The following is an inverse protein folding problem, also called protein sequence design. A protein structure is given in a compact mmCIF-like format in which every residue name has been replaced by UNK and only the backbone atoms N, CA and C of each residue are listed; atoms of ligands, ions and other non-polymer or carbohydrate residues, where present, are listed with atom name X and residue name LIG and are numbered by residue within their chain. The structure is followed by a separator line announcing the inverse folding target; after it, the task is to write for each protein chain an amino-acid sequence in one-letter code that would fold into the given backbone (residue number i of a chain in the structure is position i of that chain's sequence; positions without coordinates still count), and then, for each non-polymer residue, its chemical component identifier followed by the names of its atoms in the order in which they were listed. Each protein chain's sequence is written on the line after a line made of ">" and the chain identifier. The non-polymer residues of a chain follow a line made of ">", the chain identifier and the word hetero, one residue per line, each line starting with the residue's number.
data_IF_493737354845
#
_entry.id   IF_493737354845
#
_cell.length_a   1.000
_cell.length_b   1.000
_cell.length_c   1.000
_cell.angle_alpha   90.00
_cell.angle_beta   90.00
_cell.angle_gamma   90.00
#
_symmetry.space_group_name_H-M   'P 1'
#
loop_
_entity.id
_entity.type
_entity.pdbx_description
1 polymer ?
#
# COMPACT_ATOMS: atom_id res chain seq x y z
N UNK A 1 10.73 3.38 -20.53
CA UNK A 1 10.59 3.51 -18.92
C UNK A 1 9.42 3.18 -18.67
N UNK A 2 9.30 2.92 -17.73
CA UNK A 2 7.55 2.20 -17.14
C UNK A 2 7.33 2.56 -15.65
N UNK A 3 6.47 3.68 -15.58
CA UNK A 3 5.92 4.07 -14.11
C UNK A 3 4.43 4.05 -13.43
N UNK A 4 4.47 4.00 -12.45
CA UNK A 4 2.77 3.96 -12.33
C UNK A 4 3.00 4.86 -10.88
N UNK A 5 2.21 6.26 -10.88
CA UNK A 5 1.95 6.78 -9.60
C UNK A 5 0.38 6.94 -9.52
N UNK A 6 0.39 6.46 -7.81
CA UNK A 6 -1.11 6.09 -7.19
C UNK A 6 -1.31 6.92 -6.31
N UNK A 7 -2.59 7.54 -6.52
CA UNK A 7 -3.27 8.64 -5.55
C UNK A 7 -4.49 9.25 -5.25
N UNK A 8 -4.30 9.88 -4.48
CA UNK A 8 -5.99 10.99 -4.77
C UNK A 8 -5.84 11.39 -5.99
N UNK A 9 -7.24 10.80 -6.60
CA UNK A 9 -7.86 12.10 -7.76
C UNK A 9 -7.49 10.46 -9.33
N UNK A 10 -6.64 9.25 -8.83
CA UNK A 10 -6.71 8.10 -9.50
C UNK A 10 -5.07 7.40 -9.90
N UNK A 11 -5.07 6.82 -10.68
CA UNK A 11 -3.75 6.64 -11.36
C UNK A 11 -3.25 7.02 -12.67
N UNK A 12 -1.76 7.74 -12.67
CA UNK A 12 -1.16 7.92 -13.70
C UNK A 12 -0.53 6.78 -14.27
N UNK A 13 -0.05 6.14 -15.31
CA UNK A 13 0.69 5.20 -15.59
C UNK A 13 1.40 5.48 -17.04
N UNK A 14 2.75 5.84 -16.87
CA UNK A 14 3.52 6.10 -17.81
C UNK A 14 3.98 4.72 -18.88
N UNK A 15 3.49 4.60 -20.09
CA UNK A 15 3.90 3.68 -20.78
C UNK A 15 4.26 4.18 -21.60
N UNK A 16 5.25 3.32 -22.36
CA UNK A 16 6.32 3.52 -24.36
C UNK A 16 5.44 4.32 -25.06
N UNK A 17 5.71 5.70 -25.04
CA UNK A 17 4.88 6.86 -25.62
C UNK A 17 3.68 7.40 -25.20
N UNK A 18 3.03 6.83 -24.05
CA UNK A 18 1.87 7.19 -23.79
C UNK A 18 1.76 7.78 -22.20
N UNK A 19 0.75 8.23 -21.70
CA UNK A 19 0.81 8.00 -20.16
C UNK A 19 -0.66 7.66 -20.26
N UNK A 20 -1.53 6.83 -19.41
CA UNK A 20 -2.32 5.96 -19.09
C UNK A 20 -3.04 6.76 -17.78
N UNK A 21 -4.05 7.43 -18.14
CA UNK A 21 -4.81 7.86 -16.61
C UNK A 21 -6.15 7.33 -15.92
N UNK A 22 -5.85 6.49 -15.16
CA UNK A 22 -7.25 6.10 -14.66
C UNK A 22 -7.75 6.36 -13.61
N UNK A 23 -9.06 6.67 -13.06
CA UNK A 23 -9.67 7.73 -12.42
C UNK A 23 -11.07 6.46 -12.22
N UNK A 24 -11.86 5.88 -11.34
CA UNK A 24 -13.15 4.88 -11.30
C UNK A 24 -12.91 3.96 -12.45
N UNK A 25 -13.72 4.39 -13.09
CA UNK A 25 -13.79 3.41 -14.70
C UNK A 25 -13.40 3.49 -15.68
N UNK A 26 -12.70 5.07 -15.89
CA UNK A 26 -12.79 5.69 -16.61
C UNK A 26 -10.94 5.49 -17.18
N UNK A 27 -10.86 4.98 -18.11
CA UNK A 27 -9.31 5.28 -18.60
C UNK A 27 -8.72 6.10 -19.79
N UNK A 28 -7.87 7.35 -19.78
CA UNK A 28 -7.55 7.77 -20.88
C UNK A 28 -6.34 7.51 -21.31
N UNK A 29 -6.16 6.92 -22.28
CA UNK A 29 -4.83 6.85 -23.13
C UNK A 29 -4.69 8.68 -23.59
N UNK A 30 -3.20 9.23 -23.20
CA UNK A 30 -2.86 10.34 -23.31
C UNK A 30 -1.54 10.08 -24.36
N UNK A 31 -1.09 9.94 -25.45
CA UNK A 31 0.01 10.76 -26.25
C UNK A 31 1.11 11.56 -26.06
N UNK A 32 2.38 10.98 -25.36
CA UNK A 32 3.21 12.04 -24.97
C UNK A 32 3.37 13.64 -26.13
N UNK A 33 3.09 13.13 -27.55
CA UNK A 33 2.67 14.07 -27.87
C UNK A 33 1.63 15.31 -27.67
N UNK A 34 0.63 14.51 -26.87
CA UNK A 34 -0.67 15.09 -26.48
C UNK A 34 -0.52 16.10 -25.61
N UNK A 35 0.74 16.08 -24.55
CA UNK A 35 0.55 16.68 -23.35
C UNK A 35 1.71 17.89 -23.11
N UNK A 36 0.81 18.98 -23.36
CA UNK A 36 1.74 20.38 -23.74
C UNK A 36 2.84 21.29 -22.39
N UNK A 37 2.19 20.62 -21.04
CA UNK A 37 2.54 20.58 -20.25
C UNK A 37 2.83 19.87 -18.92
N UNK A 38 3.69 19.52 -18.60
CA UNK A 38 3.74 18.97 -17.05
C UNK A 38 4.03 19.67 -15.59
N UNK A 39 3.11 19.57 -14.84
CA UNK A 39 3.61 20.53 -13.61
C UNK A 39 3.47 19.63 -12.18
N UNK A 40 4.43 20.01 -11.54
CA UNK A 40 4.33 19.13 -10.19
C UNK A 40 4.68 19.98 -9.32
N UNK A 41 4.02 19.91 -7.88
CA UNK A 41 4.40 20.81 -6.76
C UNK A 41 6.39 20.02 -6.11
N UNK A 42 6.47 19.45 -6.64
CA UNK A 42 7.45 18.76 -5.78
C UNK A 42 7.13 17.81 -4.82
N UNK A 43 6.20 17.69 -4.80
CA UNK A 43 6.13 16.88 -3.44
C UNK A 43 5.32 15.56 -3.43
N UNK A 44 3.70 16.38 -3.50
CA UNK A 44 2.43 15.72 -3.60
C UNK A 44 1.62 15.62 -4.60
N UNK A 45 1.84 15.85 -5.82
CA UNK A 45 1.22 16.41 -7.03
C UNK A 45 1.84 16.14 -7.96
N UNK A 46 0.94 15.33 -9.18
CA UNK A 46 1.22 15.99 -10.21
C UNK A 46 -0.03 16.00 -11.16
N UNK A 47 0.48 17.25 -11.95
CA UNK A 47 -0.73 17.71 -12.77
C UNK A 47 -0.38 17.79 -14.50
N UNK A 48 -0.93 16.78 -15.37
CA UNK A 48 -0.48 17.14 -16.92
C UNK A 48 -1.89 17.77 -17.43
N UNK A 49 -1.18 19.13 -18.29
CA UNK A 49 -2.15 19.46 -19.23
C UNK A 49 -1.95 19.24 -20.47
N UNK A 50 -3.29 19.02 -21.10
CA UNK A 50 -3.27 18.55 -22.44
C UNK A 50 -2.69 20.14 -23.47
N UNK A 51 -2.29 20.12 -24.19
CA UNK A 51 -2.09 20.62 -25.75
C UNK A 51 -2.82 21.66 -26.48
N UNK A 52 -3.23 22.86 -26.33
CA UNK A 52 -4.27 22.89 -27.21
C UNK A 52 -5.42 23.26 -26.19
N UNK A 53 -5.66 22.55 -24.91
CA UNK A 53 -6.70 22.73 -23.97
C UNK A 53 -6.62 23.86 -22.93
N UNK A 54 -6.84 25.35 -23.54
CA UNK A 54 -7.18 26.30 -22.91
C UNK A 54 -7.54 26.49 -21.57
N UNK A 55 -8.58 25.61 -21.29
CA UNK A 55 -9.95 25.46 -20.24
C UNK A 55 -10.14 24.35 -19.74
N UNK A 56 -9.33 23.27 -19.86
CA UNK A 56 -9.18 22.08 -19.01
C UNK A 56 -8.68 22.31 -17.82
N UNK A 57 -8.89 22.02 -16.49
CA UNK A 57 -8.23 21.60 -15.49
C UNK A 57 -7.09 20.90 -15.46
N UNK A 58 -7.00 19.66 -16.80
CA UNK A 58 -6.18 18.91 -16.81
C UNK A 58 -5.85 17.49 -15.62
N UNK A 59 -5.16 16.87 -16.33
CA UNK A 59 -5.26 15.53 -15.46
C UNK A 59 -4.17 15.62 -14.12
N UNK A 60 -4.79 15.58 -12.95
CA UNK A 60 -4.36 15.48 -11.79
C UNK A 60 -4.21 14.37 -11.01
N UNK A 61 -3.36 14.17 -10.10
CA UNK A 61 -2.91 12.92 -9.63
C UNK A 61 -2.44 13.48 -8.22
N UNK A 62 -2.51 13.12 -6.87
CA UNK A 62 -2.08 13.58 -5.53
C UNK A 62 -1.64 12.39 -4.82
N UNK A 63 -0.22 12.14 -4.43
CA UNK A 63 0.56 10.85 -4.01
C UNK A 63 0.58 11.83 -2.39
N UNK A 64 0.77 10.97 -1.48
CA UNK A 64 1.55 10.91 -0.05
C UNK A 64 2.76 10.71 -0.05
N UNK A 65 3.47 10.61 -0.62
CA UNK A 65 4.90 9.77 -1.69
C UNK A 65 5.98 10.34 -2.36
N UNK A 66 6.43 11.45 -1.78
CA UNK A 66 7.15 12.66 -2.54
C UNK A 66 8.55 11.64 -3.86
N UNK A 67 8.94 10.29 -3.18
CA UNK A 67 10.00 9.74 -4.15
C UNK A 67 8.98 9.47 -5.20
N UNK A 68 7.87 8.44 -5.30
CA UNK A 68 6.97 8.08 -5.90
C UNK A 68 6.52 9.29 -7.19
N UNK A 69 6.41 10.87 -6.59
CA UNK A 69 5.85 11.81 -7.11
C UNK A 69 7.13 12.46 -8.58
N UNK A 70 8.24 12.50 -7.59
CA UNK A 70 9.62 12.70 -8.28
C UNK A 70 10.19 11.44 -9.29
N UNK A 71 9.95 10.44 -9.20
CA UNK A 71 10.44 8.86 -9.85
C UNK A 71 9.18 9.45 -10.80
N UNK A 72 8.09 9.43 -11.20
CA UNK A 72 7.28 9.56 -11.86
C UNK A 72 7.54 10.66 -12.64
N UNK A 73 7.83 11.82 -12.26
CA UNK A 73 7.81 13.37 -13.46
C UNK A 73 8.90 13.25 -13.99
N UNK A 74 10.51 12.33 -13.08
CA UNK A 74 11.16 12.78 -14.04
C UNK A 74 11.54 11.39 -14.92
N UNK A 75 10.65 10.58 -14.86
CA UNK A 75 10.64 9.47 -15.85
C UNK A 75 9.44 10.18 -16.98
N UNK A 76 8.78 10.99 -16.88
CA UNK A 76 7.81 11.52 -18.09
C UNK A 76 8.69 12.71 -18.42
N UNK A 77 9.26 13.48 -17.98
CA UNK A 77 10.17 14.57 -18.40
C UNK A 77 11.10 13.71 -19.71
N UNK A 78 11.89 12.48 -18.76
CA UNK A 78 12.26 12.15 -19.72
C UNK A 78 12.12 11.08 -21.32
N UNK A 79 10.70 11.00 -21.23
CA UNK A 79 10.32 10.43 -22.18
C UNK A 79 9.88 11.46 -23.17
N UNK A 80 9.40 12.72 -22.58
CA UNK A 80 9.03 13.81 -23.20
C UNK A 80 10.35 14.35 -24.25
N UNK A 81 11.02 13.84 -23.50
CA UNK A 81 12.78 14.81 -24.09
C UNK A 81 12.82 14.32 -25.99
N UNK A 82 12.97 15.90 -26.56
CA UNK A 82 12.71 15.28 -28.05
C UNK A 82 11.02 15.03 -29.00
N UNK A 83 9.93 15.28 -27.70
CA UNK A 83 8.32 14.81 -28.10
C UNK A 83 8.45 16.50 -28.62
N UNK A 84 7.55 16.33 -29.86
CA UNK A 84 7.29 18.04 -30.46
C UNK A 84 5.70 17.67 -29.51
N UNK A 85 5.08 18.52 -28.89
CA UNK A 85 3.55 18.82 -28.30
C UNK A 85 2.89 18.93 -29.88
N UNK A 86 2.18 18.20 -30.30
CA UNK A 86 0.77 18.58 -31.17
C UNK A 86 0.10 20.27 -30.71
N UNK A 87 -0.32 20.89 -31.66
CA UNK A 87 -1.05 22.12 -31.13
C UNK A 87 -2.99 21.83 -30.92
N UNK A 88 -3.23 20.75 -31.13
CA UNK A 88 -4.64 19.95 -30.41
C UNK A 88 -4.06 19.05 -29.84
N UNK A 89 -3.57 18.62 -28.98
CA UNK A 89 -3.76 17.59 -27.87
C UNK A 89 -4.97 16.65 -27.31
N UNK A 90 -6.30 17.38 -28.03
CA UNK A 90 -7.19 16.61 -27.38
C UNK A 90 -7.95 15.86 -28.31
N UNK A 91 -7.44 16.01 -29.57
CA UNK A 91 -8.29 15.38 -30.81
C UNK A 91 -7.23 13.99 -30.80
N UNK A 92 -5.91 13.63 -29.95
CA UNK A 92 -5.22 12.67 -29.39
C UNK A 92 -5.65 11.88 -28.37
N UNK A 93 -6.18 11.95 -27.35
CA UNK A 93 -6.87 11.53 -26.07
C UNK A 93 -7.90 9.95 -26.45
N UNK A 94 -7.68 9.25 -26.13
CA UNK A 94 -8.38 8.57 -26.19
C UNK A 94 -9.63 7.80 -24.98
N UNK A 95 -10.39 7.66 -24.79
CA UNK A 95 -11.18 7.16 -23.70
C UNK A 95 -11.65 5.78 -23.71
N UNK A 96 -11.15 5.19 -22.93
CA UNK A 96 -11.45 3.15 -22.79
C UNK A 96 -11.99 3.48 -21.21
N UNK A 97 -13.30 2.04 -21.41
CA UNK A 97 -13.11 1.66 -20.05
C UNK A 97 -12.68 0.42 -19.65
N UNK A 98 -12.05 0.23 -18.55
CA UNK A 98 -11.65 -0.38 -17.67
C UNK A 98 -11.89 -1.20 -16.85
N UNK A 99 -12.24 -3.04 -17.78
CA UNK A 99 -13.08 -3.99 -16.86
C UNK A 99 -12.53 -3.95 -15.40
N UNK A 100 -13.24 -3.96 -13.98
CA UNK A 100 -13.24 -4.09 -12.84
C UNK A 100 -12.34 -5.11 -12.74
N UNK A 101 -11.16 -5.03 -12.54
CA UNK A 101 -10.39 -6.23 -11.71
C UNK A 101 -10.82 -6.26 -10.05
N UNK A 102 -11.74 -7.25 -10.06
CA UNK A 102 -12.10 -7.69 -8.36
C UNK A 102 -10.83 -7.43 -7.91
N UNK A 103 -10.88 -6.23 -6.93
CA UNK A 103 -10.51 -6.09 -5.73
C UNK A 103 -10.94 -6.87 -4.77
N UNK A 104 -10.55 -8.27 -4.90
CA UNK A 104 -10.93 -9.44 -4.15
C UNK A 104 -10.77 -9.29 -2.82
N UNK A 105 -10.33 -8.08 -1.78
CA UNK A 105 -10.81 -7.87 -0.79
C UNK A 105 -12.40 -7.72 0.00
N UNK A 106 -12.74 -8.93 0.14
CA UNK A 106 -14.40 -8.49 0.40
C UNK A 106 -14.29 -7.52 1.81
N UNK A 107 -14.25 -6.38 1.47
CA UNK A 107 -14.29 -5.36 2.57
C UNK A 107 -15.41 -5.53 3.54
N UNK A 108 -16.13 -6.11 3.41
CA UNK A 108 -17.24 -6.67 4.45
C UNK A 108 -16.71 -7.91 5.77
N UNK A 109 -15.58 -8.85 5.26
CA UNK A 109 -14.81 -9.70 6.25
C UNK A 109 -13.71 -9.06 6.97
N UNK A 110 -13.11 -7.89 6.21
CA UNK A 110 -11.69 -7.41 6.69
C UNK A 110 -12.64 -6.37 8.06
N UNK A 111 -13.68 -5.65 7.47
CA UNK A 111 -14.73 -4.85 8.26
C UNK A 111 -15.49 -5.49 9.59
N UNK A 112 -16.50 -6.61 9.75
CA UNK A 112 -16.18 -7.46 10.71
C UNK A 112 -15.29 -7.90 11.08
N UNK A 113 -14.05 -8.46 10.73
CA UNK A 113 -13.01 -8.82 11.37
C UNK A 113 -12.45 -7.71 12.28
N UNK A 114 -12.32 -6.44 12.01
CA UNK A 114 -11.60 -5.24 12.38
C UNK A 114 -12.68 -5.10 13.97
N UNK A 115 -14.16 -5.21 13.73
CA UNK A 115 -15.27 -5.03 14.30
C UNK A 115 -15.35 -6.20 15.54
N UNK A 116 -15.09 -7.62 15.38
CA UNK A 116 -14.79 -8.49 16.17
C UNK A 116 -13.49 -8.34 16.87
N UNK A 117 -12.57 -8.04 16.27
CA UNK A 117 -10.91 -7.90 16.90
C UNK A 117 -11.53 -6.47 18.39
N UNK A 118 -12.07 -5.43 17.41
CA UNK A 118 -12.15 -4.34 18.45
C UNK A 118 -13.12 -4.30 19.79
N UNK A 119 -14.63 -5.57 19.42
CA UNK A 119 -15.13 -5.26 20.57
C UNK A 119 -14.51 -6.51 21.40
N UNK A 120 -13.54 -7.84 21.03
CA UNK A 120 -12.73 -8.45 22.15
C UNK A 120 -12.15 -7.45 23.02
N UNK A 121 -11.63 -6.59 21.84
CA UNK A 121 -10.78 -5.55 23.00
C UNK A 121 -11.57 -5.11 23.94
N UNK A 122 -12.51 -4.09 23.49
CA UNK A 122 -13.34 -3.82 24.17
C UNK A 122 -14.20 -4.53 25.38
N UNK A 123 -14.16 -5.91 24.87
CA UNK A 123 -14.75 -6.35 26.51
C UNK A 123 -13.76 -6.89 27.20
N UNK A 124 -12.69 -7.19 26.71
CA UNK A 124 -11.60 -7.68 27.39
C UNK A 124 -11.12 -6.26 28.54
N UNK A 125 -10.88 -4.99 27.55
CA UNK A 125 -10.83 -4.19 28.97
C UNK A 125 -11.77 -3.55 29.88
N UNK A 126 -13.26 -3.83 29.82
CA UNK A 126 -13.88 -3.63 30.65
C UNK A 126 -14.08 -4.86 31.41
N UNK A 127 -13.66 -6.11 31.39
CA UNK A 127 -13.37 -7.28 32.12
C UNK A 127 -12.55 -6.60 33.06
N UNK A 128 -11.18 -5.71 32.58
CA UNK A 128 -10.19 -5.46 33.89
C UNK A 128 -10.85 -4.09 34.89
N UNK A 129 -11.96 -3.77 34.34
CA UNK A 129 -12.12 -2.37 34.74
C UNK A 129 -13.58 -2.72 36.34
N UNK A 130 -13.86 -4.12 36.33
CA UNK A 130 -14.66 -4.81 36.94
C UNK A 130 -13.64 -4.97 38.31
N UNK A 131 -13.61 -4.11 39.24
CA UNK A 131 -12.81 -4.74 40.51
C UNK A 131 -13.56 -4.65 41.61
N UNK A 132 -12.96 -5.75 42.10
CA UNK A 132 -13.36 -6.38 43.70
C UNK A 132 -12.28 -6.18 43.90
N UNK A 133 -12.27 -6.22 45.65
CA UNK A 133 -11.23 -5.97 46.48
C UNK A 133 -9.67 -6.97 46.82
N UNK A 134 -9.92 -7.95 46.14
CA UNK A 134 -8.97 -9.34 45.96
C UNK A 134 -7.56 -8.57 44.90
N UNK A 135 -7.35 -6.90 44.70
CA UNK A 135 -6.45 -6.44 43.67
C UNK A 135 -4.97 -6.97 43.35
N UNK A 136 -4.39 -7.63 44.68
CA UNK A 136 -2.99 -8.07 44.72
C UNK A 136 -3.06 -9.17 43.70
N UNK A 137 -4.01 -10.12 43.68
CA UNK A 137 -3.73 -11.56 43.08
C UNK A 137 -3.71 -11.43 41.53
N UNK A 138 -4.62 -10.42 40.99
CA UNK A 138 -4.79 -9.77 39.92
C UNK A 138 -3.94 -9.30 39.18
N UNK A 139 -2.68 -8.17 39.85
CA UNK A 139 -2.18 -7.75 39.26
C UNK A 139 -0.52 -8.81 38.97
N UNK A 140 -0.52 -9.76 39.78
CA UNK A 140 0.40 -10.81 39.55
C UNK A 140 -0.09 -11.81 38.22
N UNK A 141 -1.28 -12.06 37.89
CA UNK A 141 -1.87 -12.69 37.07
C UNK A 141 -1.78 -12.23 35.52
N UNK A 142 -1.92 -10.90 35.67
CA UNK A 142 -2.01 -10.04 33.96
C UNK A 142 -0.39 -9.61 34.31
N UNK A 143 0.67 -9.48 34.68
CA UNK A 143 2.26 -9.18 34.00
C UNK A 143 2.58 -10.41 33.32
N UNK A 144 2.13 -11.54 33.65
CA UNK A 144 2.46 -12.14 32.56
C UNK A 144 1.96 -12.20 30.74
N UNK A 145 1.09 -11.03 30.90
CA UNK A 145 0.88 -10.92 29.60
C UNK A 145 1.55 -10.35 28.80
N UNK A 146 2.36 -9.16 29.70
CA UNK A 146 2.88 -8.07 28.89
C UNK A 146 3.96 -8.74 27.78
N UNK A 147 5.00 -9.26 28.00
CA UNK A 147 5.86 -10.27 27.39
C UNK A 147 4.93 -10.48 26.19
N UNK A 148 3.73 -11.69 25.97
CA UNK A 148 3.12 -12.06 25.03
C UNK A 148 2.80 -10.78 24.10
N UNK A 149 2.05 -9.34 24.63
CA UNK A 149 1.65 -8.40 23.85
C UNK A 149 2.52 -7.97 23.27
N UNK A 150 4.37 -7.40 23.65
CA UNK A 150 4.99 -7.12 23.35
C UNK A 150 5.32 -7.92 22.13
N UNK A 151 5.96 -9.27 21.76
CA UNK A 151 6.29 -9.93 21.47
C UNK A 151 5.24 -9.80 20.47
N UNK A 152 3.57 -10.38 20.43
CA UNK A 152 3.13 -9.87 18.90
C UNK A 152 3.56 -8.18 18.84
N UNK A 153 3.06 -7.12 19.57
CA UNK A 153 3.75 -6.08 18.57
C UNK A 153 4.65 -6.01 17.49
N UNK A 154 5.73 -6.79 18.17
CA UNK A 154 7.22 -6.98 17.84
C UNK A 154 6.87 -7.95 16.38
N UNK A 155 6.44 -9.13 16.42
CA UNK A 155 5.53 -9.60 15.48
C UNK A 155 5.05 -8.79 13.99
N UNK A 156 4.09 -8.13 14.71
CA UNK A 156 3.41 -7.81 13.51
C UNK A 156 3.92 -6.42 12.72
N UNK A 157 4.72 -5.59 13.44
CA UNK A 157 5.55 -4.98 13.12
C UNK A 157 6.76 -5.54 11.86
N UNK A 158 7.34 -6.99 12.69
CA UNK A 158 8.41 -7.16 11.86
C UNK A 158 8.33 -7.40 10.39
N UNK A 159 7.35 -8.71 10.18
CA UNK A 159 6.41 -9.32 9.28
C UNK A 159 5.57 -8.71 8.29
N UNK A 160 4.72 -7.72 8.94
CA UNK A 160 3.62 -7.59 8.75
C UNK A 160 3.53 -6.21 8.26
N UNK A 161 3.81 -5.11 9.10
CA UNK A 161 3.66 -3.65 8.71
C UNK A 161 5.18 -2.86 8.74
N UNK A 162 6.03 -3.45 8.80
CA UNK A 162 7.27 -2.46 8.36
C UNK A 162 7.73 -2.08 6.84
N UNK A 163 8.17 -3.43 6.35
CA UNK A 163 7.84 -3.17 4.79
C UNK A 163 6.86 -2.05 3.84
N UNK A 164 6.00 -2.31 4.63
CA UNK A 164 4.15 -1.80 3.41
C UNK A 164 4.88 -0.38 4.02
N UNK A 165 4.53 -0.02 4.98
CA UNK A 165 4.89 1.53 5.82
C UNK A 165 5.74 2.22 5.12
N UNK A 166 7.52 1.38 5.14
CA UNK A 166 8.46 1.68 4.39
C UNK A 166 8.03 2.03 2.52
N UNK A 167 7.74 1.16 1.98
CA UNK A 167 6.96 0.98 0.93
C UNK A 167 6.07 2.12 0.57
N UNK A 168 5.13 2.29 1.39
CA UNK A 168 4.31 3.29 1.40
C UNK A 168 4.89 4.82 1.10
N UNK A 169 6.10 5.11 2.39
CA UNK A 169 6.69 6.42 2.90
C UNK A 169 8.18 6.47 1.74
N UNK A 170 8.37 5.62 0.80
CA UNK A 170 9.54 6.12 -0.28
C UNK A 170 9.42 4.68 -1.33
N UNK A 171 8.49 4.08 -1.14
CA UNK A 171 8.33 3.02 -2.24
C UNK A 171 7.86 3.76 -4.12
N UNK A 172 8.51 3.37 -4.79
CA UNK A 172 8.03 3.68 -6.35
C UNK A 172 7.58 2.38 -7.03
N UNK A 173 6.24 2.70 -7.46
CA UNK A 173 5.57 2.19 -8.03
C UNK A 173 5.80 1.61 -9.69
N UNK A 174 6.20 0.24 -10.39
CA UNK A 174 6.42 0.09 -11.87
C UNK A 174 4.90 -1.18 -12.14
N UNK A 175 5.13 -1.46 -13.43
CA UNK A 175 4.53 -2.39 -13.87
C UNK A 175 5.65 -3.61 -13.87
N UNK A 176 5.11 -4.80 -13.41
CA UNK A 176 6.15 -6.06 -13.56
C UNK A 176 5.28 -7.16 -13.77
N UNK A 177 5.79 -8.11 -13.50
CA UNK A 177 4.58 -9.63 -14.20
C UNK A 177 5.15 -10.58 -12.82
N UNK A 178 4.35 -11.66 -12.92
CA UNK A 178 4.40 -12.55 -12.05
C UNK A 178 4.78 -14.18 -12.80
N UNK A 179 6.22 -14.07 -12.67
CA UNK A 179 7.17 -14.66 -13.63
C UNK A 179 6.98 -17.12 -13.03
N UNK A 180 7.31 -17.01 -11.66
CA UNK A 180 6.98 -18.06 -11.48
C UNK A 180 6.05 -18.08 -9.60
N UNK A 181 5.91 -19.05 -9.33
CA UNK A 181 5.53 -19.62 -8.11
C UNK A 181 6.14 -20.37 -7.59
N UNK A 182 6.83 -20.16 -5.98
CA UNK A 182 7.40 -20.91 -4.96
C UNK A 182 6.44 -21.80 -4.43
N UNK A 183 6.17 -22.56 -4.28
CA UNK A 183 5.47 -23.34 -3.51
C UNK A 183 6.22 -23.81 -2.22
N UNK A 184 5.84 -23.33 -0.70
CA UNK A 184 6.35 -24.42 0.22
C UNK A 184 5.63 -24.96 0.61
N UNK A 185 6.47 -26.62 0.40
CA UNK A 185 6.31 -27.70 0.77
C UNK A 185 4.96 -27.90 1.79
N UNK A 186 5.15 -26.80 3.04
CA UNK A 186 4.55 -27.41 4.21
C UNK A 186 3.12 -26.89 4.42
N UNK A 187 2.99 -25.48 3.68
CA UNK A 187 1.65 -24.64 3.84
C UNK A 187 0.69 -24.34 2.97
N UNK A 188 0.84 -25.23 1.82
CA UNK A 188 0.06 -25.36 0.47
C UNK A 188 0.04 -23.41 0.08
N UNK A 189 0.88 -23.01 0.39
CA UNK A 189 0.81 -21.54 0.12
C UNK A 189 1.98 -21.37 -1.11
N UNK A 190 1.99 -20.12 -1.79
CA UNK A 190 3.04 -20.03 -2.93
C UNK A 190 3.35 -18.70 -2.72
N UNK A 191 4.47 -18.52 -2.56
CA UNK A 191 4.80 -16.85 -3.06
C UNK A 191 5.42 -16.72 -4.62
N UNK A 192 4.75 -15.50 -4.80
CA UNK A 192 4.93 -15.32 -6.25
C UNK A 192 6.41 -14.48 -6.40
N UNK A 193 7.43 -15.17 -7.34
CA UNK A 193 8.00 -14.37 -7.90
C UNK A 193 8.12 -13.38 -8.95
N UNK A 194 7.99 -12.23 -8.71
CA UNK A 194 7.73 -10.62 -9.39
C UNK A 194 9.14 -10.55 -10.40
N UNK A 195 8.72 -10.16 -11.42
CA UNK A 195 9.89 -9.34 -12.33
C UNK A 195 9.60 -8.38 -12.86
N UNK A 196 10.73 -7.21 -13.29
CA UNK A 196 9.96 -5.88 -12.93
C UNK A 196 11.26 -5.14 -13.08
N UNK A 197 11.10 -4.05 -13.99
CA UNK A 197 12.19 -3.08 -14.02
C UNK A 197 12.41 -1.86 -13.31
N UNK A 198 13.47 -1.50 -12.57
CA UNK A 198 13.32 0.18 -11.68
C UNK A 198 12.99 0.83 -12.44
N UNK A 199 13.33 1.94 -11.78
CA UNK A 199 12.92 3.61 -12.66
C UNK A 199 14.14 3.66 -13.29
N UNK A 200 15.22 3.61 -12.58
CA UNK A 200 16.94 3.06 -13.27
C UNK A 200 16.85 2.33 -14.14
N UNK A 201 16.14 1.44 -14.90
CA UNK A 201 16.23 0.59 -15.65
C UNK A 201 16.54 -0.65 -15.54
N UNK A 202 17.13 -0.92 -14.27
CA UNK A 202 17.49 -2.44 -13.54
C UNK A 202 16.54 -3.33 -13.44
N UNK A 203 16.79 -4.50 -13.72
CA UNK A 203 16.10 -5.46 -14.03
C UNK A 203 15.59 -6.05 -12.58
N UNK A 204 15.08 -6.56 -12.02
CA UNK A 204 15.23 -7.22 -10.42
C UNK A 204 14.39 -8.28 -10.74
N UNK A 205 14.80 -9.80 -10.12
CA UNK A 205 13.32 -10.68 -9.80
C UNK A 205 13.43 -10.68 -8.22
N UNK A 206 12.31 -10.76 -7.75
CA UNK A 206 12.41 -10.44 -6.70
C UNK A 206 10.77 -12.13 -5.90
N UNK A 207 11.35 -12.83 -4.95
CA UNK A 207 10.29 -13.70 -4.21
C UNK A 207 9.73 -13.11 -2.93
N UNK A 208 8.10 -12.48 -3.84
CA UNK A 208 7.34 -11.94 -2.92
C UNK A 208 7.53 -12.94 -1.30
N UNK A 209 7.41 -12.06 -0.50
CA UNK A 209 7.43 -12.44 1.11
C UNK A 209 5.53 -12.58 1.45
N UNK A 210 4.67 -12.12 0.76
CA UNK A 210 3.49 -12.31 0.64
C UNK A 210 2.93 -13.89 -0.06
N UNK A 211 2.69 -14.41 0.52
CA UNK A 211 1.64 -15.71 0.43
C UNK A 211 0.80 -15.40 -0.46
N UNK A 212 0.45 -16.49 -1.56
CA UNK A 212 -1.01 -16.32 -1.96
C UNK A 212 -1.52 -18.03 -2.22
N UNK A 213 -2.66 -18.23 -2.25
CA UNK A 213 -3.49 -19.45 -1.73
C UNK A 213 -3.97 -19.79 -3.79
N UNK A 214 -3.49 -18.89 -4.38
CA UNK A 214 -4.22 -19.08 -5.84
C UNK A 214 -3.41 -18.70 -6.30
N UNK A 215 -3.12 -19.06 -7.58
CA UNK A 215 -2.36 -18.76 -9.05
C UNK A 215 -3.12 -17.36 -9.72
N UNK A 216 -2.44 -16.66 -9.62
CA UNK A 216 -3.08 -15.40 -10.22
C UNK A 216 -3.49 -15.64 -11.73
N UNK A 217 -4.35 -15.81 -12.51
CA UNK A 217 -4.81 -15.56 -13.92
C UNK A 217 -4.41 -14.94 -15.00
N UNK A 218 -3.64 -13.36 -14.39
CA UNK A 218 -3.58 -12.48 -14.89
C UNK A 218 -1.84 -12.12 -14.05
N UNK A 219 -0.55 -12.34 -14.65
CA UNK A 219 0.64 -11.95 -14.71
C UNK A 219 1.17 -11.06 -14.89
N UNK A 220 0.31 -9.72 -15.18
CA UNK A 220 0.66 -8.64 -15.50
C UNK A 220 0.43 -7.87 -13.76
N UNK A 221 0.97 -7.35 -12.98
CA UNK A 221 0.74 -6.69 -11.74
C UNK A 221 1.72 -5.42 -11.69
N UNK A 222 1.11 -4.30 -10.99
CA UNK A 222 1.99 -3.13 -10.62
C UNK A 222 2.62 -3.79 -8.98
N UNK A 223 4.10 -3.27 -9.15
CA UNK A 223 4.63 -3.79 -8.02
C UNK A 223 5.49 -2.61 -7.36
N UNK A 224 5.08 -2.14 -6.10
CA UNK A 224 5.83 -0.77 -5.29
C UNK A 224 7.25 -1.95 -5.10
N UNK A 225 8.06 -0.90 -4.83
CA UNK A 225 9.82 -1.59 -4.97
C UNK A 225 10.60 -0.42 -3.82
N UNK A 226 11.01 -0.28 -3.13
CA UNK A 226 12.15 0.11 -2.52
C UNK A 226 13.19 1.07 -3.23
N UNK A 227 13.29 2.38 -3.81
CA UNK A 227 14.62 2.80 -4.43
C UNK A 227 15.68 2.61 -4.19
N UNK A 228 15.91 2.45 -2.95
CA UNK A 228 17.21 2.69 -2.10
C UNK A 228 17.60 0.70 -1.96
N UNK A 229 16.89 -0.05 -1.94
CA UNK A 229 17.03 -1.54 -1.83
C UNK A 229 15.46 -2.29 -2.75
N UNK A 230 15.77 -2.59 -4.03
CA UNK A 230 15.33 -3.04 -4.89
C UNK A 230 14.43 -4.62 -4.23
N UNK A 231 15.03 -5.39 -3.45
CA UNK A 231 14.81 -6.30 -3.46
C UNK A 231 14.16 -6.39 -1.85
N UNK A 232 13.60 -5.08 -1.24
CA UNK A 232 12.25 -4.79 -1.01
C UNK A 232 10.91 -4.72 -1.80
N UNK A 233 10.44 -5.37 -2.51
CA UNK A 233 9.35 -5.19 -3.11
C UNK A 233 7.93 -5.65 -2.99
N UNK A 234 6.70 -5.76 -3.70
CA UNK A 234 5.92 -5.81 -3.08
C UNK A 234 4.69 -5.50 -4.47
N UNK A 235 4.01 -6.69 -4.68
CA UNK A 235 2.73 -6.59 -5.63
C UNK A 235 1.05 -5.79 -5.01
N UNK A 236 0.50 -5.87 -5.87
CA UNK A 236 -0.64 -4.48 -5.66
C UNK A 236 -1.67 -5.63 -4.29
N UNK A 237 -1.17 -7.15 -4.60
CA UNK A 237 -2.42 -7.94 -3.33
C UNK A 237 -1.99 -7.97 -1.85
N UNK A 238 -0.41 -7.14 -1.75
CA UNK A 238 -0.13 -7.48 -0.18
C UNK A 238 -1.06 -6.90 0.73
N UNK A 239 -2.12 -5.68 0.55
CA UNK A 239 -2.90 -4.77 1.33
C UNK A 239 -3.75 -6.13 2.37
N UNK A 240 -3.82 -7.41 1.98
CA UNK A 240 -4.44 -8.19 2.73
C UNK A 240 -3.96 -8.75 4.18
N UNK A 241 -2.39 -8.97 3.85
CA UNK A 241 -1.47 -9.02 4.59
C UNK A 241 -1.18 -8.17 6.21
N UNK A 242 -1.54 -6.71 5.42
CA UNK A 242 -1.64 -5.37 6.13
C UNK A 242 -2.52 -5.60 7.52
N UNK A 243 -3.59 -6.37 6.78
CA UNK A 243 -4.90 -6.42 7.68
C UNK A 243 -4.56 -7.30 9.33
N UNK A 244 -3.76 -8.18 8.62
CA UNK A 244 -3.18 -9.49 9.71
C UNK A 244 -2.74 -8.92 10.37
N UNK A 245 -1.54 -7.81 10.66
CA UNK A 245 -0.69 -7.14 10.62
C UNK A 245 -1.27 -6.28 12.00
N UNK A 246 -2.03 -5.65 11.09
CA UNK A 246 -2.92 -4.28 12.49
C UNK A 246 -3.66 -4.93 13.32
N UNK A 247 -4.56 -5.68 13.03
CA UNK A 247 -5.07 -7.20 13.99
C UNK A 247 -4.39 -7.44 14.83
N UNK A 248 -3.32 -8.05 14.80
CA UNK A 248 -2.09 -8.70 15.63
C UNK A 248 -1.60 -7.72 16.60
N UNK A 249 -1.02 -5.79 16.33
CA UNK A 249 -0.98 -5.30 16.63
C UNK A 249 -1.78 -4.69 17.81
N UNK A 250 -3.03 -4.45 17.19
CA UNK A 250 -4.18 -3.82 17.81
C UNK A 250 -4.50 -5.13 19.53
N UNK A 251 -4.46 -6.20 19.07
CA UNK A 251 -4.49 -7.52 20.06
C UNK A 251 -3.25 -7.26 21.12
N UNK A 252 -1.97 -7.53 20.51
CA UNK A 252 -1.10 -7.31 21.10
C UNK A 252 -0.83 -6.00 22.07
N UNK A 253 -1.43 -5.14 21.65
CA UNK A 253 -1.89 -3.56 22.19
C UNK A 253 -2.62 -3.91 23.67
N UNK A 254 -3.40 -4.47 23.44
CA UNK A 254 -4.30 -4.83 24.22
C UNK A 254 -4.10 -5.70 25.62
N UNK A 255 -3.26 -6.87 24.97
CA UNK A 255 -2.91 -7.57 25.72
C UNK A 255 -1.59 -6.55 26.77
N UNK A 256 -0.68 -5.66 26.11
CA UNK A 256 0.22 -4.80 27.33
C UNK A 256 -0.66 -3.65 27.71
N UNK A 257 -1.96 -3.41 27.69
CA UNK A 257 -2.56 -2.08 27.93
C UNK A 257 -3.05 -2.83 29.44
N UNK A 258 -3.89 -3.84 29.24
CA UNK A 258 -4.26 -4.21 30.50
C UNK A 258 -3.15 -4.49 32.05
N UNK A 259 -2.38 -4.62 31.65
CA UNK A 259 -1.62 -4.59 33.36
C UNK A 259 -0.95 -3.33 33.74
N UNK A 260 -1.16 -2.32 32.37
CA UNK A 260 -0.94 -1.10 32.72
C UNK A 260 -1.73 -0.40 33.50
N UNK A 261 -2.66 -0.91 33.00
CA UNK A 261 -4.51 -0.23 33.37
C UNK A 261 -4.25 -0.89 34.92
N UNK A 262 -4.19 -2.24 34.98
CA UNK A 262 -4.60 -2.49 35.94
C UNK A 262 -3.57 -1.71 37.51
N UNK A 263 -2.66 -1.46 36.78
CA UNK A 263 -1.01 -0.45 37.64
C UNK A 263 -1.31 0.76 37.93
N UNK A 264 -2.09 1.33 37.47
CA UNK A 264 -2.66 2.49 37.47
C UNK A 264 -3.58 3.09 38.25
N UNK A 265 -4.43 1.89 37.75
CA UNK A 265 -5.89 1.48 39.00
C UNK A 265 -5.28 1.12 40.25
N UNK A 266 -4.15 0.53 40.61
CA UNK A 266 -3.71 0.17 42.19
C UNK A 266 -2.78 1.30 42.86
N UNK A 267 -2.33 2.05 41.46
CA UNK A 267 -1.33 3.28 42.52
C UNK A 267 -2.24 4.50 42.36
N UNK A 268 -3.29 4.65 41.83
CA UNK A 268 -4.25 5.66 42.07
C UNK A 268 -5.63 5.60 43.45
N UNK A 269 -6.37 4.50 42.93
CA UNK A 269 -6.82 3.78 44.06
C UNK A 269 -6.98 3.30 45.57
N UNK A 270 -5.19 3.39 45.62
CA UNK A 270 -4.89 3.29 46.78
C UNK A 270 -4.32 4.68 48.15
N UNK A 271 -5.48 5.70 48.13
CA UNK A 271 -5.87 6.21 48.68
C UNK A 271 -7.00 6.57 49.55
#
# INVERSE_FOLDING_TARGET
>A
MRIVLKGRGGAMRLESGEVRVVRGRVTWQIPLRAIGVVESDGRTSVRLRISGDTAGDGFHVSSGNSNAVGAFTEGLRRAMKGVTPVADGTALVSTGATPRAPLALNTRAVRVGMGVCGYLLVAFLLSAVVADPEQRSRLGATVFLLPFGTGLLWLAWRFFLRDPWILRRRGVTVPGEIVDYRTSTKQQAMNPVLRFTTADGATVTHESSVTVLMRSRNRAVDVTYDPHNPDRARGGRAFAHMTMGVALALFGAGLGLVPLIHFLAAVLGGR
#
